data_IF_436292212126
#
_entry.id   IF_436292212126
#
_cell.length_a   1.000
_cell.length_b   1.000
_cell.length_c   1.000
_cell.angle_alpha   90.00
_cell.angle_beta   90.00
_cell.angle_gamma   90.00
#
_symmetry.space_group_name_H-M   'P 1'
#
loop_
_entity.id
_entity.type
_entity.pdbx_description
1 polymer ?
#
# COMPACT_ATOMS: atom_id res chain seq x y z
N UNK A 1 0.69 -6.08 -10.57
CA UNK A 1 1.66 -6.92 -11.06
C UNK A 1 1.71 -7.99 -9.90
N UNK A 2 2.39 -8.84 -10.19
CA UNK A 2 2.86 -9.77 -9.57
C UNK A 2 4.06 -10.01 -8.63
N UNK A 3 3.95 -10.31 -7.54
CA UNK A 3 5.27 -10.30 -6.76
C UNK A 3 5.77 -11.48 -6.21
N UNK A 4 7.21 -11.89 -6.43
CA UNK A 4 7.08 -13.34 -5.86
C UNK A 4 8.42 -13.00 -4.94
N UNK A 5 8.67 -13.20 -3.63
CA UNK A 5 9.53 -13.27 -3.21
C UNK A 5 10.42 -14.49 -2.11
N UNK A 6 11.32 -14.84 -2.43
CA UNK A 6 12.13 -15.75 -1.93
C UNK A 6 12.97 -15.74 -0.96
N UNK A 7 12.45 -16.03 0.22
CA UNK A 7 13.42 -15.77 1.46
C UNK A 7 14.35 -16.71 1.76
N UNK A 8 15.78 -16.81 1.49
CA UNK A 8 16.59 -17.61 1.92
C UNK A 8 17.68 -17.45 3.16
N UNK A 9 16.72 -16.06 4.07
CA UNK A 9 17.79 -16.21 5.12
C UNK A 9 18.15 -16.57 6.07
N UNK A 10 16.79 -17.73 6.11
CA UNK A 10 17.19 -18.77 7.23
C UNK A 10 17.45 -19.92 6.90
N UNK A 11 18.61 -20.62 7.34
CA UNK A 11 18.80 -21.56 6.75
C UNK A 11 18.77 -23.33 6.73
N UNK A 12 17.13 -22.82 8.01
CA UNK A 12 16.65 -24.51 7.88
C UNK A 12 15.38 -24.52 6.81
N UNK A 13 15.21 -23.26 6.48
CA UNK A 13 13.53 -22.97 5.76
C UNK A 13 13.79 -22.33 4.53
N UNK A 14 13.24 -22.53 3.00
CA UNK A 14 13.64 -21.52 2.50
C UNK A 14 12.03 -21.18 2.13
N UNK A 15 11.75 -19.78 2.22
CA UNK A 15 9.99 -19.71 1.75
C UNK A 15 9.77 -18.49 0.49
N UNK A 16 8.67 -19.02 -0.10
CA UNK A 16 8.27 -18.26 -1.24
C UNK A 16 7.37 -17.68 -0.98
N UNK A 17 7.24 -16.48 -0.33
CA UNK A 17 5.86 -15.17 -1.02
C UNK A 17 5.26 -15.24 -2.25
N UNK A 18 3.86 -14.93 -2.34
CA UNK A 18 3.57 -14.81 -3.70
C UNK A 18 2.29 -13.89 -3.31
N UNK A 19 2.54 -12.60 -3.97
CA UNK A 19 1.72 -11.36 -4.18
C UNK A 19 0.97 -11.71 -5.68
N UNK A 20 -0.74 -12.02 -5.57
CA UNK A 20 -1.01 -12.28 -7.07
C UNK A 20 -2.00 -11.74 -7.14
N UNK A 21 -2.88 -11.24 -8.27
CA UNK A 21 -4.11 -11.02 -7.89
C UNK A 21 -4.80 -12.38 -8.92
N UNK A 22 -5.60 -13.10 -7.83
CA UNK A 22 -6.15 -14.48 -8.42
C UNK A 22 -7.62 -14.06 -9.04
N UNK A 23 -7.93 -13.44 -8.83
CA UNK A 23 -9.54 -13.44 -9.39
C UNK A 23 -9.54 -12.52 -10.70
N UNK A 24 -8.12 -12.12 -10.90
CA UNK A 24 -8.28 -11.42 -12.17
C UNK A 24 -6.90 -12.60 -13.82
N UNK A 25 -6.29 -13.16 -13.00
CA UNK A 25 -5.75 -14.63 -13.57
C UNK A 25 -5.91 -15.98 -13.30
N UNK A 26 -5.69 -16.88 -12.09
CA UNK A 26 -6.31 -18.22 -11.98
C UNK A 26 -7.64 -18.18 -11.67
N UNK A 27 -8.13 -17.58 -11.17
CA UNK A 27 -9.89 -17.85 -10.95
C UNK A 27 -10.76 -16.64 -11.58
N UNK A 28 -11.80 -16.94 -11.52
CA UNK A 28 -12.52 -15.82 -11.78
C UNK A 28 -12.92 -14.97 -10.81
N UNK A 29 -13.62 -13.70 -11.23
CA UNK A 29 -13.95 -13.09 -9.90
C UNK A 29 -14.78 -13.45 -9.01
N UNK A 30 -15.92 -14.13 -9.72
CA UNK A 30 -17.09 -14.84 -9.00
C UNK A 30 -16.50 -16.11 -7.76
N UNK A 31 -15.65 -16.72 -8.34
CA UNK A 31 -14.82 -17.30 -7.25
C UNK A 31 -13.83 -17.06 -6.85
N UNK A 32 -12.90 -16.01 -6.74
CA UNK A 32 -12.53 -15.56 -5.94
C UNK A 32 -13.61 -14.85 -4.90
N UNK A 33 -14.32 -14.24 -4.54
CA UNK A 33 -15.27 -13.95 -3.99
C UNK A 33 -15.68 -14.74 -2.89
N UNK A 34 -16.40 -16.05 -3.31
CA UNK A 34 -16.36 -17.23 -3.11
C UNK A 34 -15.54 -17.44 -2.12
N UNK A 35 -14.46 -17.70 -2.70
CA UNK A 35 -13.13 -17.92 -1.47
C UNK A 35 -12.87 -17.03 -0.62
N UNK A 36 -13.00 -16.45 -1.07
CA UNK A 36 -12.15 -15.17 -0.06
C UNK A 36 -13.25 -14.61 1.26
N UNK A 37 -15.14 -14.80 0.58
CA UNK A 37 -15.96 -14.98 2.10
C UNK A 37 -16.27 -16.03 2.70
N UNK A 38 -15.62 -17.04 2.59
CA UNK A 38 -15.85 -18.58 3.00
C UNK A 38 -14.75 -18.54 4.48
N UNK A 39 -15.26 -19.82 5.05
CA UNK A 39 -14.60 -20.00 6.18
C UNK A 39 -13.36 -20.56 5.50
N UNK A 40 -12.18 -21.05 6.84
CA UNK A 40 -10.68 -21.71 6.56
C UNK A 40 -10.72 -22.50 5.37
N UNK A 41 -12.12 -23.48 5.23
CA UNK A 41 -11.78 -24.76 5.21
C UNK A 41 -12.84 -24.32 3.62
N UNK A 42 -13.58 -24.07 3.62
CA UNK A 42 -14.02 -23.54 2.44
C UNK A 42 -13.49 -22.74 1.39
N UNK A 43 -12.18 -21.57 1.89
CA UNK A 43 -11.22 -21.14 1.36
C UNK A 43 -10.16 -22.07 0.94
N UNK A 44 -9.46 -22.93 1.63
CA UNK A 44 -8.34 -23.83 0.94
C UNK A 44 -9.07 -24.80 -0.42
N UNK A 45 -10.17 -25.36 -0.12
CA UNK A 45 -11.02 -26.23 -1.09
C UNK A 45 -11.54 -25.45 -2.09
N UNK A 46 -11.56 -23.97 -2.07
CA UNK A 46 -11.61 -23.20 -3.20
C UNK A 46 -10.36 -22.35 -4.50
N UNK A 47 -9.47 -22.22 -3.28
CA UNK A 47 -8.37 -22.13 -4.19
C UNK A 47 -7.22 -23.16 -4.55
N UNK A 48 -7.20 -24.27 -4.44
CA UNK A 48 -6.42 -25.71 -4.10
C UNK A 48 -6.50 -25.48 -5.68
N UNK A 49 -7.53 -25.59 -6.60
CA UNK A 49 -7.07 -25.62 -8.03
C UNK A 49 -6.10 -24.67 -8.76
N UNK A 50 -6.36 -23.66 -8.29
CA UNK A 50 -5.52 -22.34 -8.96
C UNK A 50 -4.12 -22.25 -8.17
N UNK A 51 -3.85 -23.09 -7.26
CA UNK A 51 -2.67 -23.00 -6.46
C UNK A 51 -2.13 -24.26 -6.96
N UNK A 52 -2.54 -25.60 -7.14
CA UNK A 52 -2.44 -26.23 -7.80
C UNK A 52 -1.48 -25.71 -9.47
N UNK A 53 -2.74 -25.01 -10.41
CA UNK A 53 -2.00 -24.86 -11.73
C UNK A 53 -1.00 -23.84 -11.68
N UNK A 54 -0.77 -23.16 -10.27
CA UNK A 54 0.34 -22.00 -10.00
C UNK A 54 1.60 -22.98 -10.09
N UNK A 55 1.42 -23.74 -9.37
CA UNK A 55 2.62 -24.79 -8.73
C UNK A 55 3.48 -25.63 -9.78
N UNK A 56 2.43 -26.21 -10.74
CA UNK A 56 2.77 -26.43 -11.98
C UNK A 56 3.80 -26.07 -12.73
N UNK A 57 3.14 -24.61 -13.39
CA UNK A 57 3.57 -23.59 -13.78
C UNK A 57 4.97 -23.12 -13.83
N UNK A 58 5.15 -23.22 -12.23
CA UNK A 58 6.04 -22.20 -11.63
C UNK A 58 7.37 -23.37 -11.17
N UNK A 59 8.43 -22.77 -11.84
CA UNK A 59 9.57 -23.90 -11.61
C UNK A 59 10.70 -23.19 -10.94
N UNK A 60 11.12 -23.38 -9.66
CA UNK A 60 12.07 -22.67 -9.24
C UNK A 60 13.21 -24.10 -9.18
N UNK A 61 13.71 -23.28 -9.50
CA UNK A 61 15.27 -24.83 -9.90
C UNK A 61 16.92 -23.73 -9.09
N UNK A 62 17.03 -24.42 -8.14
CA UNK A 62 18.30 -24.95 -7.18
C UNK A 62 19.59 -25.18 -7.39
N UNK A 63 20.97 -25.49 -8.09
CA UNK A 63 21.26 -25.72 -8.85
C UNK A 63 21.59 -26.62 -9.80
N UNK A 64 20.04 -26.55 -10.89
CA UNK A 64 19.61 -26.96 -11.85
C UNK A 64 18.53 -28.10 -11.59
N UNK A 65 18.54 -28.10 -10.10
CA UNK A 65 17.54 -29.17 -10.00
C UNK A 65 16.03 -28.48 -9.63
N UNK A 66 15.02 -28.67 -9.82
CA UNK A 66 13.56 -28.02 -9.47
C UNK A 66 13.36 -28.53 -8.03
N UNK A 67 12.99 -27.38 -7.00
CA UNK A 67 12.55 -27.62 -6.06
C UNK A 67 11.29 -27.64 -5.62
N UNK A 68 10.22 -28.55 -4.97
CA UNK A 68 9.16 -28.75 -4.96
C UNK A 68 8.95 -26.90 -3.62
N UNK A 69 7.43 -26.76 -3.83
CA UNK A 69 6.83 -26.03 -2.86
C UNK A 69 5.66 -26.38 -2.33
N UNK A 70 5.25 -26.27 -1.16
CA UNK A 70 4.01 -26.59 -0.75
C UNK A 70 3.12 -25.33 0.37
N UNK A 71 1.69 -25.41 -0.16
CA UNK A 71 1.71 -24.30 0.36
C UNK A 71 1.15 -24.11 1.75
N UNK A 72 1.50 -23.15 2.77
CA UNK A 72 1.86 -23.45 4.32
C UNK A 72 0.49 -22.71 4.55
N UNK A 73 0.17 -20.96 3.64
CA UNK A 73 -0.74 -20.78 4.43
C UNK A 73 -1.18 -19.59 3.06
N UNK A 74 -2.17 -19.11 3.18
CA UNK A 74 -2.99 -17.98 2.09
C UNK A 74 -3.57 -16.92 2.76
N UNK A 75 -3.47 -15.67 2.44
CA UNK A 75 -4.54 -14.49 3.23
C UNK A 75 -4.84 -14.36 1.39
N UNK A 76 -6.72 -13.66 1.77
CA UNK A 76 -7.32 -13.28 0.57
C UNK A 76 -7.97 -11.83 1.12
N UNK A 77 -7.42 -11.18 0.01
CA UNK A 77 -8.19 -9.97 0.36
C UNK A 77 -9.79 -9.66 -0.47
N UNK A 78 -10.81 -9.11 -0.05
CA UNK A 78 -11.72 -8.98 -1.01
C UNK A 78 -12.77 -7.79 -0.30
N UNK A 79 -12.85 -6.47 -1.09
CA UNK A 79 -13.87 -5.46 -0.56
C UNK A 79 -15.44 -5.82 -1.01
N UNK A 80 -15.43 -6.06 -2.41
CA UNK A 80 -16.33 -6.55 -3.18
C UNK A 80 -16.11 -7.01 -4.46
N UNK A 81 -16.93 -7.59 -5.04
CA UNK A 81 -17.11 -8.50 -6.47
C UNK A 81 -16.91 -7.37 -7.61
N UNK A 82 -17.20 -5.50 -7.45
CA UNK A 82 -16.84 -4.95 -8.37
C UNK A 82 -15.41 -4.24 -8.16
N UNK A 83 -14.99 -4.29 -6.73
CA UNK A 83 -13.90 -4.20 -6.87
C UNK A 83 -12.27 -5.18 -6.90
N UNK A 84 -12.81 -6.74 -7.20
CA UNK A 84 -12.04 -7.59 -7.66
C UNK A 84 -11.67 -7.50 -9.87
N UNK A 85 -12.91 -6.87 -9.99
CA UNK A 85 -13.28 -6.61 -11.46
C UNK A 85 -12.87 -5.79 -12.09
N UNK A 86 -12.16 -4.72 -11.17
CA UNK A 86 -11.57 -3.50 -11.25
C UNK A 86 -9.92 -3.73 -11.28
N UNK A 87 -9.58 -3.87 -12.59
CA UNK A 87 -7.78 -3.35 -12.88
C UNK A 87 -7.26 -2.45 -12.11
N UNK A 88 -7.72 -1.74 -12.20
CA UNK A 88 -6.90 -0.38 -11.39
C UNK A 88 -6.92 -0.49 -9.60
N UNK A 89 -7.14 -1.23 -9.38
CA UNK A 89 -7.54 -1.67 -7.68
C UNK A 89 -7.67 -2.86 -7.72
N UNK A 90 -6.91 -3.72 -7.42
CA UNK A 90 -6.43 -5.28 -7.47
C UNK A 90 -6.62 -5.37 -6.64
N UNK A 91 -7.49 -6.83 -5.85
CA UNK A 91 -7.35 -6.97 -4.73
C UNK A 91 -6.54 -8.38 -4.40
N UNK A 92 -5.50 -8.24 -4.26
CA UNK A 92 -4.13 -8.94 -4.41
C UNK A 92 -4.02 -9.78 -3.23
N UNK A 93 -4.16 -11.39 -3.64
CA UNK A 93 -4.06 -12.69 -2.38
C UNK A 93 -2.77 -12.82 -2.26
N UNK A 94 -2.15 -13.19 -1.16
CA UNK A 94 -0.78 -13.46 -0.77
C UNK A 94 -0.83 -14.94 0.19
N UNK A 95 0.19 -16.02 -0.87
CA UNK A 95 0.27 -16.72 -0.71
C UNK A 95 1.38 -17.18 -0.38
N UNK A 96 1.76 -17.83 0.90
CA UNK A 96 2.93 -18.49 1.72
C UNK A 96 3.32 -20.33 1.30
N UNK A 97 4.27 -20.22 0.15
CA UNK A 97 4.74 -21.72 0.52
C UNK A 97 6.49 -21.37 1.09
N UNK A 98 6.14 -23.29 1.45
CA UNK A 98 7.72 -23.80 1.85
C UNK A 98 8.47 -24.44 1.19
N UNK A 99 9.65 -24.09 1.04
CA UNK A 99 10.30 -25.07 -0.20
C UNK A 99 11.20 -26.23 0.46
N UNK A 100 10.43 -27.31 -0.43
CA UNK A 100 11.39 -28.98 0.01
C UNK A 100 12.69 -28.72 0.16
N UNK A 101 13.55 -27.80 -0.56
CA UNK A 101 15.15 -27.72 -0.34
C UNK A 101 15.70 -26.47 0.35
N UNK A 102 16.56 -26.71 0.92
CA UNK A 102 16.89 -25.72 1.32
C UNK A 102 18.37 -24.48 0.80
N UNK A 103 18.65 -23.66 0.26
CA UNK A 103 19.33 -22.92 -0.62
C UNK A 103 20.28 -23.21 0.47
N UNK A 104 21.58 -24.05 0.27
CA UNK A 104 22.66 -23.86 1.25
C UNK A 104 23.92 -23.30 0.45
N UNK A 105 24.79 -22.77 1.76
CA UNK A 105 25.49 -21.31 1.10
C UNK A 105 27.01 -22.23 0.63
N UNK A 106 27.00 -21.57 -0.47
CA UNK A 106 28.23 -21.58 -1.34
C UNK A 106 28.19 -21.67 -2.85
N UNK A 107 27.84 -20.79 -3.67
CA UNK A 107 27.67 -20.52 -4.87
C UNK A 107 26.21 -21.57 -5.81
N UNK A 108 25.05 -21.41 -5.13
CA UNK A 108 24.30 -22.14 -5.57
C UNK A 108 23.52 -20.91 -6.62
N UNK A 109 22.85 -21.83 -7.83
CA UNK A 109 22.49 -20.89 -8.73
C UNK A 109 20.78 -21.46 -8.27
N UNK A 110 20.35 -20.28 -8.57
CA UNK A 110 18.94 -20.34 -8.16
C UNK A 110 18.67 -19.54 -9.70
N UNK A 111 17.82 -20.01 -10.49
CA UNK A 111 16.62 -20.15 -11.21
C UNK A 111 14.90 -20.24 -11.44
N UNK A 112 14.45 -18.81 -11.44
CA UNK A 112 13.11 -18.86 -11.26
C UNK A 112 12.35 -18.84 -12.84
N UNK A 113 11.78 -19.69 -13.16
CA UNK A 113 10.85 -19.42 -14.43
C UNK A 113 9.47 -19.78 -14.60
N UNK A 114 8.57 -19.39 -15.57
CA UNK A 114 7.13 -19.20 -15.32
C UNK A 114 7.00 -20.18 -16.45
N UNK A 115 5.74 -21.22 -16.76
CA UNK A 115 5.65 -21.93 -17.92
C UNK A 115 4.77 -20.65 -18.99
N UNK A 116 4.56 -20.64 -20.17
CA UNK A 116 3.72 -20.30 -21.06
C UNK A 116 2.57 -20.46 -21.13
N UNK A 117 2.40 -21.52 -20.85
CA UNK A 117 0.78 -22.25 -20.44
C UNK A 117 0.20 -21.10 -18.91
N UNK A 118 1.09 -20.62 -18.16
CA UNK A 118 0.47 -19.88 -16.83
C UNK A 118 0.61 -18.55 -17.27
N UNK A 119 -0.46 -17.72 -17.34
CA UNK A 119 -1.08 -16.54 -17.43
C UNK A 119 -1.15 -15.64 -15.77
N UNK A 120 -0.65 -15.04 -15.66
CA UNK A 120 -0.10 -14.34 -14.32
C UNK A 120 -0.49 -12.14 -14.62
N UNK A 121 -0.07 -11.53 -13.72
CA UNK A 121 -0.33 -10.05 -13.96
C UNK A 121 0.83 -9.94 -14.46
N UNK A 122 1.45 -9.58 -15.04
CA UNK A 122 2.84 -9.18 -16.22
C UNK A 122 2.79 -7.95 -15.34
N UNK A 123 4.09 -7.34 -15.03
CA UNK A 123 5.18 -8.23 -15.10
C UNK A 123 5.30 -8.41 -13.79
N UNK A 124 6.08 -9.63 -13.67
CA UNK A 124 6.13 -10.18 -12.63
C UNK A 124 7.64 -9.99 -11.62
N UNK A 125 8.11 -9.16 -10.41
CA UNK A 125 8.46 -9.20 -9.77
C UNK A 125 9.80 -10.29 -8.80
N UNK A 126 10.61 -10.70 -9.07
CA UNK A 126 11.06 -11.58 -8.56
C UNK A 126 12.10 -10.82 -7.66
N UNK A 127 11.91 -11.03 -6.28
CA UNK A 127 12.57 -11.23 -5.06
C UNK A 127 13.54 -12.45 -4.71
N UNK A 128 14.70 -11.77 -4.11
CA UNK A 128 15.17 -12.92 -3.69
C UNK A 128 16.89 -12.33 -2.20
N UNK A 129 16.14 -12.62 -1.17
CA UNK A 129 16.78 -12.90 0.34
C UNK A 129 17.36 -13.59 0.28
N UNK A 130 19.07 -13.81 0.69
CA UNK A 130 19.90 -15.01 1.31
C UNK A 130 20.62 -14.61 1.89
N UNK A 131 21.12 -15.70 3.00
CA UNK A 131 22.00 -15.26 4.52
C UNK A 131 23.40 -14.51 4.25
N UNK A 132 23.80 -14.00 2.73
CA UNK A 132 25.31 -13.99 2.76
C UNK A 132 25.24 -12.59 2.42
N UNK A 133 24.40 -11.73 1.40
CA UNK A 133 23.92 -10.63 1.21
C UNK A 133 23.25 -10.17 1.88
N UNK A 134 23.33 -8.49 2.46
CA UNK A 134 22.62 -7.79 3.04
C UNK A 134 21.45 -6.99 1.66
N UNK A 135 21.91 -7.18 1.07
CA UNK A 135 20.80 -6.50 -0.38
C UNK A 135 20.37 -8.05 -1.11
N UNK A 136 19.09 -7.70 -1.63
CA UNK A 136 18.25 -8.65 -2.14
C UNK A 136 18.82 -8.68 -3.61
N UNK A 137 18.71 -9.44 -4.53
CA UNK A 137 18.47 -9.83 -6.03
C UNK A 137 17.30 -9.69 -6.67
N UNK A 138 16.94 -8.53 -7.18
CA UNK A 138 15.78 -8.65 -8.24
C UNK A 138 15.78 -8.71 -9.26
N UNK A 139 14.84 -9.47 -9.84
CA UNK A 139 14.42 -9.47 -11.58
C UNK A 139 13.04 -9.29 -11.85
N UNK A 140 12.80 -8.71 -12.94
CA UNK A 140 12.14 -8.08 -13.58
C UNK A 140 11.40 -9.50 -14.67
N UNK A 141 10.50 -10.38 -14.54
CA UNK A 141 9.97 -11.36 -15.86
C UNK A 141 8.83 -10.75 -16.31
N UNK A 142 8.71 -10.50 -17.93
CA UNK A 142 7.97 -10.06 -18.43
C UNK A 142 7.45 -11.55 -19.46
N UNK A 143 6.06 -11.47 -20.00
CA UNK A 143 5.33 -12.01 -20.56
C UNK A 143 6.47 -12.66 -21.90
N UNK A 144 7.16 -11.88 -22.42
CA UNK A 144 8.12 -12.68 -23.34
C UNK A 144 9.19 -13.01 -22.35
N UNK A 145 9.85 -13.06 -21.78
CA UNK A 145 11.22 -13.28 -20.67
C UNK A 145 10.85 -13.99 -19.58
N UNK A 146 9.79 -15.27 -19.24
CA UNK A 146 9.23 -15.48 -18.28
C UNK A 146 10.44 -16.07 -17.38
N UNK A 147 11.94 -16.19 -17.63
CA UNK A 147 12.89 -16.80 -16.85
C UNK A 147 13.52 -15.19 -16.05
N UNK A 148 14.01 -16.09 -14.90
CA UNK A 148 14.78 -14.81 -14.03
C UNK A 148 16.24 -14.77 -14.79
N UNK A 149 16.93 -16.05 -15.82
CA UNK A 149 18.35 -16.18 -15.85
C UNK A 149 19.15 -16.97 -14.54
N UNK A 150 19.62 -17.84 -14.47
CA UNK A 150 20.57 -18.00 -13.27
C UNK A 150 21.22 -16.59 -12.34
N UNK A 151 20.39 -17.27 -11.41
CA UNK A 151 20.87 -15.71 -10.45
C UNK A 151 22.17 -16.74 -9.51
N UNK A 152 23.36 -16.43 -9.25
CA UNK A 152 24.71 -16.43 -8.98
C UNK A 152 24.80 -15.76 -7.17
N UNK A 153 24.11 -17.14 -6.08
CA UNK A 153 24.16 -16.03 -4.79
C UNK A 153 25.33 -16.52 -3.94
N UNK A 154 26.25 -15.69 -5.06
CA UNK A 154 27.86 -16.11 -4.46
C UNK A 154 27.99 -14.03 -3.55
N UNK A 155 28.42 -14.36 -1.84
CA UNK A 155 29.41 -13.75 -1.31
C UNK A 155 30.11 -12.32 -1.48
N UNK A 156 30.58 -12.67 -2.43
CA UNK A 156 31.73 -11.60 -3.25
C UNK A 156 31.67 -10.29 -4.05
N UNK A 157 29.85 -10.60 -4.39
CA UNK A 157 29.62 -9.30 -5.46
C UNK A 157 29.34 -7.98 -4.73
N UNK A 158 30.14 -7.55 -3.56
CA UNK A 158 29.58 -6.14 -3.00
C UNK A 158 31.42 -5.90 -2.75
N UNK A 159 32.57 -5.62 -3.21
CA UNK A 159 34.05 -4.75 -2.97
C UNK A 159 32.94 -3.26 -2.92
N UNK A 160 32.90 -2.77 -1.44
CA UNK A 160 33.32 -1.38 -1.10
C UNK A 160 32.16 -0.50 -1.34
N UNK A 161 31.87 -0.28 -2.70
CA UNK A 161 30.96 1.11 -3.47
C UNK A 161 29.44 0.72 -3.32
N UNK A 162 29.25 -0.73 -2.61
CA UNK A 162 27.40 -1.09 -2.85
C UNK A 162 27.11 -1.22 -1.90
N UNK A 163 28.30 -0.82 -0.46
CA UNK A 163 27.19 -0.69 0.58
C UNK A 163 26.49 0.53 0.95
N UNK A 164 27.17 1.99 0.08
CA UNK A 164 26.93 3.50 0.21
C UNK A 164 25.57 3.26 -0.27
N UNK A 165 25.61 2.53 -2.01
CA UNK A 165 23.98 2.33 -2.35
C UNK A 165 22.92 1.78 -1.79
N UNK A 166 23.64 0.50 -1.15
CA UNK A 166 22.22 -0.38 -0.31
C UNK A 166 21.82 0.47 0.69
N UNK A 167 22.64 0.96 1.46
CA UNK A 167 22.30 1.97 2.10
C UNK A 167 21.03 2.87 1.98
N UNK A 168 21.41 3.73 0.94
CA UNK A 168 20.59 5.04 0.05
C UNK A 168 19.33 3.95 -0.64
N UNK A 169 19.54 2.69 -1.28
CA UNK A 169 18.53 2.15 -1.54
C UNK A 169 17.52 1.54 -0.27
N UNK A 170 17.94 1.32 0.90
CA UNK A 170 16.89 1.16 2.32
C UNK A 170 16.59 2.57 2.82
N UNK A 171 17.42 3.19 2.79
CA UNK A 171 16.67 4.64 3.11
C UNK A 171 15.59 4.87 2.05
N UNK A 172 15.66 4.65 0.88
CA UNK A 172 14.63 5.23 0.38
C UNK A 172 13.54 4.54 -0.01
N UNK A 173 13.64 2.90 0.40
CA UNK A 173 12.49 1.84 0.49
C UNK A 173 11.42 2.22 1.75
N UNK A 174 12.42 2.61 2.78
CA UNK A 174 11.68 3.53 4.03
C UNK A 174 11.00 4.86 4.47
N UNK A 175 11.19 5.53 2.39
CA UNK A 175 10.29 6.62 2.39
C UNK A 175 8.91 6.72 1.14
N UNK A 176 9.17 4.64 0.89
CA UNK A 176 8.21 4.55 -0.03
C UNK A 176 6.64 4.95 1.04
N UNK A 177 6.41 4.45 2.03
CA UNK A 177 5.48 4.63 2.23
C UNK A 177 4.81 6.15 3.33
N UNK A 178 5.75 7.03 3.00
CA UNK A 178 5.81 7.83 3.16
C UNK A 178 5.25 9.30 2.26
N UNK A 179 5.25 8.91 0.90
CA UNK A 179 5.08 9.12 -0.31
C UNK A 179 3.49 8.63 -0.88
N UNK A 180 3.13 7.16 -0.54
CA UNK A 180 1.90 6.76 -0.36
C UNK A 180 0.95 7.66 0.38
N UNK A 181 1.57 7.65 1.56
CA UNK A 181 0.17 9.20 2.13
C UNK A 181 -0.09 10.23 1.74
N UNK A 182 0.84 10.82 1.04
CA UNK A 182 1.13 11.63 0.30
C UNK A 182 0.20 11.68 -1.02
N UNK A 183 0.03 10.93 -1.71
CA UNK A 183 -1.06 10.21 -2.85
C UNK A 183 -1.96 10.43 -2.45
N UNK A 184 -2.45 9.96 -0.92
CA UNK A 184 -3.69 9.88 -0.23
C UNK A 184 -4.86 11.04 0.12
N UNK A 185 -3.32 11.69 0.91
CA UNK A 185 -3.25 12.95 1.09
C UNK A 185 -3.66 14.48 -0.10
N UNK A 186 -3.34 14.38 -1.29
CA UNK A 186 -3.65 14.67 -2.68
C UNK A 186 -5.09 13.99 -3.21
N UNK A 187 -5.39 12.84 -3.32
CA UNK A 187 -6.70 11.97 -3.60
C UNK A 187 -8.29 12.68 -2.81
N UNK A 188 -7.58 12.55 -1.40
CA UNK A 188 -8.28 13.60 -0.71
C UNK A 188 -8.72 14.87 -1.31
N UNK A 189 -7.72 16.19 -1.27
CA UNK A 189 -8.41 17.65 -1.73
C UNK A 189 -8.41 17.40 -3.44
N UNK A 190 -7.99 16.46 -4.64
CA UNK A 190 -8.58 16.64 -5.54
C UNK A 190 -8.68 14.98 -6.19
N UNK A 191 -9.94 14.72 -6.72
CA UNK A 191 -11.34 15.43 -6.36
C UNK A 191 -12.64 15.47 -5.57
N UNK A 192 -11.86 14.69 -4.20
CA UNK A 192 -13.14 14.55 -3.38
C UNK A 192 -13.34 16.06 -2.30
N UNK A 193 -12.14 16.37 -2.04
CA UNK A 193 -12.45 17.57 -1.43
C UNK A 193 -12.45 19.12 -1.69
N UNK A 194 -14.16 18.94 -2.57
CA UNK A 194 -14.26 20.43 -2.94
C UNK A 194 -14.68 21.73 -1.85
N UNK A 195 -14.56 20.87 -0.56
CA UNK A 195 -15.07 21.76 0.45
C UNK A 195 -13.86 22.44 1.00
N UNK A 196 -12.80 21.87 0.64
CA UNK A 196 -11.15 22.48 1.28
C UNK A 196 -10.61 23.86 0.06
N UNK A 197 -10.99 23.18 -1.24
CA UNK A 197 -10.75 23.77 -2.31
C UNK A 197 -11.55 25.61 -2.24
N UNK A 198 -12.91 25.22 -2.04
CA UNK A 198 -13.96 26.27 -1.73
C UNK A 198 -13.87 26.85 -0.76
N UNK A 199 -13.63 26.98 0.21
CA UNK A 199 -12.89 27.17 1.79
C UNK A 199 -11.55 27.89 1.41
N UNK A 200 -10.83 27.53 0.66
CA UNK A 200 -9.49 27.98 0.72
C UNK A 200 -9.60 29.55 -0.36
N UNK A 201 -10.56 29.23 -1.41
CA UNK A 201 -11.10 30.26 -2.25
C UNK A 201 -11.70 31.48 -1.52
N UNK A 202 -12.71 30.66 -0.78
CA UNK A 202 -13.29 31.77 0.15
C UNK A 202 -12.10 32.69 1.09
N UNK A 203 -11.04 31.90 1.43
CA UNK A 203 -10.41 33.34 2.51
C UNK A 203 -9.67 33.85 1.54
N UNK A 204 -9.38 33.40 0.03
CA UNK A 204 -8.48 34.15 -1.24
C UNK A 204 -9.59 35.53 -1.02
N UNK A 205 -10.49 35.66 -1.50
CA UNK A 205 -11.78 36.09 -1.97
C UNK A 205 -11.57 37.47 -0.94
N UNK A 206 -11.25 37.03 0.35
CA UNK A 206 -11.10 38.98 1.45
C UNK A 206 -10.14 39.21 1.37
N UNK A 207 -9.31 38.38 1.43
CA UNK A 207 -7.84 39.11 1.55
C UNK A 207 -6.97 38.69 0.12
N UNK A 208 -6.70 39.72 -0.65
CA UNK A 208 -5.42 39.55 -2.13
C UNK A 208 -4.16 39.90 -1.61
N UNK A 209 -3.77 40.32 -0.37
CA UNK A 209 -2.71 40.25 -0.10
C UNK A 209 -2.04 38.63 0.19
N UNK A 210 -0.98 38.30 0.00
CA UNK A 210 -0.47 36.98 -0.39
C UNK A 210 0.28 36.48 0.91
N UNK A 211 0.22 37.20 1.81
CA UNK A 211 1.36 37.30 3.04
C UNK A 211 -0.04 36.71 4.07
N UNK A 212 -1.01 37.28 4.33
CA UNK A 212 -1.76 37.34 4.77
C UNK A 212 -2.66 35.83 4.59
N UNK A 213 -2.90 35.48 3.64
CA UNK A 213 -3.32 34.59 2.90
C UNK A 213 -2.84 33.42 3.53
N UNK A 214 -0.96 33.63 3.50
CA UNK A 214 -0.21 32.27 3.92
C UNK A 214 -0.27 31.72 5.44
N UNK A 215 -0.58 33.08 6.37
CA UNK A 215 -0.81 33.06 7.60
C UNK A 215 -1.80 31.90 7.89
N UNK A 216 -3.15 32.41 7.37
CA UNK A 216 -4.45 31.97 7.94
C UNK A 216 -4.17 30.43 7.14
N UNK A 217 -3.87 29.87 5.75
CA UNK A 217 -3.44 29.03 5.77
C UNK A 217 -2.75 28.30 5.86
N UNK A 218 -1.49 28.50 6.75
CA UNK A 218 -0.45 27.78 8.11
C UNK A 218 -1.03 27.50 9.22
N UNK A 219 -2.09 28.34 9.78
CA UNK A 219 -2.65 28.34 10.56
C UNK A 219 -4.02 26.98 10.74
N UNK A 220 -4.66 27.30 9.47
CA UNK A 220 -5.53 26.38 9.50
C UNK A 220 -4.74 24.68 9.14
N UNK A 221 -3.78 24.37 8.14
CA UNK A 221 -2.96 23.33 8.14
C UNK A 221 -2.04 23.17 9.84
N UNK A 222 -1.75 23.91 9.98
CA UNK A 222 -1.65 23.13 11.76
C UNK A 222 -2.73 22.40 12.49
N UNK A 223 -3.68 23.32 12.61
CA UNK A 223 -5.01 22.92 13.72
C UNK A 223 -5.37 21.74 12.75
N UNK A 224 -5.53 21.75 11.87
CA UNK A 224 -5.75 20.44 10.56
C UNK A 224 -4.98 18.94 10.68
N UNK A 225 -3.71 19.05 11.06
CA UNK A 225 -2.45 18.13 11.07
C UNK A 225 -2.80 17.78 13.20
N UNK A 226 -2.96 18.56 13.45
CA UNK A 226 -2.78 18.47 14.30
C UNK A 226 -4.36 17.79 15.18
N UNK A 227 -5.57 18.02 14.69
CA UNK A 227 -6.97 17.12 14.50
C UNK A 227 -6.92 16.12 14.13
N UNK A 228 -6.41 15.90 13.08
CA UNK A 228 -6.01 14.34 11.96
C UNK A 228 -5.07 13.31 13.10
N UNK A 229 -3.99 14.04 13.48
CA UNK A 229 -2.61 12.93 14.44
C UNK A 229 -3.86 12.40 15.98
N UNK A 230 -4.29 13.42 16.61
CA UNK A 230 -5.50 13.04 17.84
C UNK A 230 -6.36 12.31 17.44
N UNK A 231 -6.92 12.39 15.96
CA UNK A 231 -8.32 10.77 16.16
C UNK A 231 -7.35 10.00 15.40
N UNK A 232 -6.22 10.15 15.12
CA UNK A 232 -5.19 8.63 14.13
C UNK A 232 -5.03 7.93 15.52
N UNK A 233 -4.66 8.61 16.53
CA UNK A 233 -4.34 8.03 18.13
C UNK A 233 -5.67 7.74 19.03
N UNK A 234 -6.69 7.70 18.26
CA UNK A 234 -8.12 7.68 18.90
C UNK A 234 -7.96 8.18 20.04
N UNK A 235 -7.79 9.60 20.16
CA UNK A 235 -7.95 10.22 21.50
C UNK A 235 -8.75 11.27 20.99
N UNK A 236 -9.31 11.37 19.81
CA UNK A 236 -10.44 12.32 20.14
C UNK A 236 -11.43 11.61 18.72
N UNK A 237 -12.54 10.93 19.11
CA UNK A 237 -13.62 10.27 17.84
C UNK A 237 -15.13 11.33 17.84
N UNK A 238 -15.33 11.60 16.52
CA UNK A 238 -16.62 12.26 16.90
C UNK A 238 -17.41 11.92 15.42
N UNK A 239 -18.79 11.52 15.50
CA UNK A 239 -19.17 11.11 13.82
C UNK A 239 -19.09 11.81 13.11
N UNK A 240 -19.15 11.38 11.99
CA UNK A 240 -18.90 11.97 10.46
C UNK A 240 -20.61 12.63 10.41
N UNK A 241 -21.45 12.18 10.26
CA UNK A 241 -22.76 12.74 10.74
C UNK A 241 -23.52 13.99 11.48
N UNK A 242 -22.19 14.20 12.84
CA UNK A 242 -21.64 15.85 12.87
C UNK A 242 -20.71 16.85 12.43
N UNK A 243 -20.00 15.61 12.13
CA UNK A 243 -18.29 16.85 11.49
C UNK A 243 -18.88 17.30 10.09
N UNK A 244 -19.50 16.70 9.24
CA UNK A 244 -19.81 17.06 8.04
C UNK A 244 -20.38 18.14 7.56
N UNK A 245 -22.00 18.17 8.45
CA UNK A 245 -22.54 19.41 8.55
C UNK A 245 -22.15 20.30 9.27
N UNK A 246 -21.37 20.50 10.35
CA UNK A 246 -20.14 21.94 11.06
C UNK A 246 -19.06 22.07 9.61
N UNK A 247 -18.78 21.20 8.82
CA UNK A 247 -17.40 21.63 7.91
C UNK A 247 -18.53 22.43 6.56
N UNK A 248 -19.99 21.83 6.43
CA UNK A 248 -20.64 22.99 4.94
C UNK A 248 -20.86 24.04 5.77
N UNK A 249 -21.23 24.37 7.06
CA UNK A 249 -21.67 25.16 8.01
C UNK A 249 -20.42 26.22 8.08
N UNK A 250 -19.36 25.74 8.43
CA UNK A 250 -17.63 26.65 8.30
C UNK A 250 -17.60 27.41 6.93
N UNK A 251 -17.74 26.76 5.75
CA UNK A 251 -17.88 27.37 4.64
C UNK A 251 -19.05 28.35 4.69
N UNK A 252 -20.25 28.06 4.81
CA UNK A 252 -21.60 29.34 4.68
C UNK A 252 -20.87 30.55 5.37
N UNK A 253 -20.18 30.29 6.55
CA UNK A 253 -19.43 31.19 7.65
C UNK A 253 -18.85 31.75 6.99
N UNK A 254 -17.91 31.46 6.31
CA UNK A 254 -16.94 32.13 5.68
C UNK A 254 -17.29 33.18 4.38
N UNK A 255 -18.27 32.71 3.76
CA UNK A 255 -19.13 33.01 2.93
C UNK A 255 -20.15 34.15 3.45
N UNK A 256 -20.33 34.45 4.44
CA UNK A 256 -21.39 35.42 4.70
C UNK A 256 -20.41 36.24 5.29
N UNK A 257 -19.01 35.82 6.24
CA UNK A 257 -18.11 36.92 6.94
C UNK A 257 -17.39 37.49 5.17
N UNK A 258 -17.31 36.95 4.09
CA UNK A 258 -16.84 37.80 3.46
C UNK A 258 -17.60 39.21 2.52
N UNK A 259 -18.94 38.31 2.54
CA UNK A 259 -20.23 39.19 2.50
C UNK A 259 -20.19 41.03 3.51
N UNK A 260 -19.83 40.55 4.41
CA UNK A 260 -19.63 42.10 5.67
C UNK A 260 -18.78 41.99 6.28
N UNK A 261 -17.96 41.63 6.23
CA UNK A 261 -16.52 42.02 6.57
C UNK A 261 -15.47 42.88 5.36
N UNK A 262 -15.23 43.80 5.90
CA UNK A 262 -13.90 44.69 4.47
C UNK A 262 -12.43 44.98 5.02
N UNK A 263 -12.40 44.25 6.44
CA UNK A 263 -10.99 44.21 7.02
C UNK A 263 -10.76 42.79 7.84
N UNK A 264 -9.36 42.78 7.47
CA UNK A 264 -9.23 41.08 8.57
C UNK A 264 -8.71 41.71 9.80
N UNK A 265 -10.13 41.41 10.78
CA UNK A 265 -10.35 41.39 12.59
C UNK A 265 -9.36 40.23 12.90
N UNK A 266 -8.90 40.55 14.28
CA UNK A 266 -7.96 39.18 14.87
C UNK A 266 -8.69 38.04 14.90
N UNK A 267 -10.32 38.21 15.39
CA UNK A 267 -10.85 36.87 15.46
C UNK A 267 -11.10 35.98 14.11
N UNK A 268 -10.84 36.76 13.12
CA UNK A 268 -11.14 35.87 11.75
C UNK A 268 -9.86 34.35 11.72
N UNK A 269 -8.63 34.79 12.52
CA UNK A 269 -7.91 33.87 12.77
C UNK A 269 -8.05 32.70 13.89
N UNK A 270 -8.77 33.23 14.76
CA UNK A 270 -9.18 32.15 15.60
C UNK A 270 -10.04 31.64 14.86
N UNK A 271 -11.12 31.68 14.33
CA UNK A 271 -12.16 31.06 13.43
C UNK A 271 -11.63 30.14 12.38
N UNK A 272 -10.88 30.71 11.33
CA UNK A 272 -9.98 29.70 10.52
C UNK A 272 -9.31 28.63 11.36
N UNK A 273 -8.75 28.93 12.53
CA UNK A 273 -7.81 27.80 13.16
C UNK A 273 -8.94 26.77 13.45
N UNK A 274 -9.67 27.05 14.43
CA UNK A 274 -11.01 26.67 14.62
C UNK A 274 -11.31 25.26 13.39
N UNK A 275 -12.16 25.96 12.33
CA UNK A 275 -12.04 25.43 11.22
C UNK A 275 -11.30 24.61 10.77
N UNK A 276 -9.77 24.56 10.68
CA UNK A 276 -8.71 23.45 10.89
C UNK A 276 -8.87 22.18 11.36
N UNK A 277 -9.38 22.66 12.67
CA UNK A 277 -9.66 21.63 13.77
C UNK A 277 -10.57 20.78 13.25
N UNK A 278 -11.77 21.27 12.96
CA UNK A 278 -12.85 21.03 12.46
C UNK A 278 -13.12 20.29 11.14
N UNK A 279 -11.83 20.45 10.26
CA UNK A 279 -12.22 19.51 8.95
C UNK A 279 -10.72 18.77 8.82
N UNK A 280 -9.81 18.82 10.24
CA UNK A 280 -9.16 17.32 10.28
C UNK A 280 -10.14 16.46 10.79
N UNK A 281 -10.79 16.22 11.60
CA UNK A 281 -11.84 15.37 12.13
C UNK A 281 -12.71 14.65 10.55
N UNK A 282 -13.12 15.55 10.32
CA UNK A 282 -13.88 15.04 8.40
C UNK A 282 -12.76 14.30 8.19
N UNK A 283 -11.25 14.66 7.85
CA UNK A 283 -10.59 13.56 6.84
C UNK A 283 -10.14 12.47 7.53
N UNK A 284 -10.20 12.38 9.62
CA UNK A 284 -10.09 11.08 10.05
C UNK A 284 -11.38 10.11 10.23
N UNK A 285 -12.17 10.76 9.83
CA UNK A 285 -13.44 10.19 9.58
C UNK A 285 -13.42 8.88 8.39
N UNK A 286 -13.04 9.72 7.56
CA UNK A 286 -13.25 9.01 6.00
C UNK A 286 -11.82 7.67 6.08
N UNK A 287 -10.76 8.25 6.79
CA UNK A 287 -9.72 6.88 6.97
C UNK A 287 -10.37 5.91 8.28
N UNK A 288 -10.71 6.62 8.92
CA UNK A 288 -11.45 5.01 9.77
C UNK A 288 -11.96 4.34 8.64
N UNK A 289 -12.54 4.68 8.08
CA UNK A 289 -13.41 3.55 7.14
C UNK A 289 -12.52 3.26 6.31
N UNK A 290 -11.63 3.63 5.81
CA UNK A 290 -9.98 2.67 4.70
C UNK A 290 -9.01 2.13 5.63
N UNK A 291 -9.24 1.83 6.64
CA UNK A 291 -7.88 1.57 7.38
C UNK A 291 -8.38 -0.09 8.20
N UNK A 292 -9.36 -0.19 8.10
CA UNK A 292 -9.75 -1.90 8.44
C UNK A 292 -9.37 -2.94 7.67
N UNK A 293 -8.05 -3.30 7.72
CA UNK A 293 -7.44 -4.41 8.86
C UNK A 293 -6.84 -3.83 10.33
N UNK A 294 -7.54 -3.48 11.01
CA UNK A 294 -7.42 -3.38 12.81
C UNK A 294 -5.86 -4.23 13.32
N UNK A 295 -5.03 -4.52 12.37
CA UNK A 295 -3.99 -5.94 13.02
C UNK A 295 -2.66 -5.27 13.22
N UNK A 296 -2.22 -3.44 12.89
CA UNK A 296 -0.44 -3.25 13.36
C UNK A 296 -1.04 -2.13 13.95
N UNK A 297 -1.27 -1.74 14.41
CA UNK A 297 -1.54 -0.17 15.55
C UNK A 297 -0.76 -0.37 16.85
N UNK A 298 -0.30 -1.88 17.28
CA UNK A 298 0.13 -1.55 18.54
C UNK A 298 1.58 -2.73 19.06
N UNK A 299 2.27 -2.74 17.96
CA UNK A 299 3.68 -3.46 18.29
C UNK A 299 5.38 -2.52 17.95
N UNK A 300 4.89 -1.70 18.60
CA UNK A 300 6.86 -0.99 18.78
C UNK A 300 6.94 -1.19 20.14
#
# INVERSE_FOLDING_TARGET
>A
MTELHLDASDRSQTVLRVKIDLGQSLMHPEEYWRAATADAKGQEQLIAPAVEQFLEALVIAIDSVPAAATLQSWQLEAVSIDAIRNPITPQMAELIFLLDQNISLGEAELEVRIDDNLEVPWPVLLRVDYAVSPLPVSRLLTSSERSSRPIILNGNLLASDSATLAGLALAFQNWVPGLSWLAVGFQHIIPRGLDHIVFVLGLFFLSTRLSTLLYQVSCFTMAHSLALALATLGIVAVPAAVVEPLIAASIIFVAVDNLHSNTLIRWRLLVVTLFGLLHGLGFAAVLSELILPAENFYSA
#
